data_IF_383386069401
#
_entry.id   IF_383386069401
#
_cell.length_a   1.000
_cell.length_b   1.000
_cell.length_c   1.000
_cell.angle_alpha   90.00
_cell.angle_beta   90.00
_cell.angle_gamma   90.00
#
_symmetry.space_group_name_H-M   'P 1'
#
loop_
_entity.id
_entity.type
_entity.pdbx_description
1 polymer ?
#
# COMPACT_ATOMS: atom_id res chain seq x y z
N UNK A 1 23.17 -20.89 -2.75
CA UNK A 1 21.86 -21.90 -2.68
C UNK A 1 21.50 -20.92 -1.17
N UNK A 2 20.32 -19.99 -1.82
CA UNK A 2 20.28 -18.78 -0.55
C UNK A 2 18.36 -19.50 -0.70
N UNK A 3 17.77 -19.43 -1.56
CA UNK A 3 15.99 -19.85 -1.34
C UNK A 3 16.21 -21.20 -0.40
N UNK A 4 17.02 -22.50 -1.13
CA UNK A 4 16.96 -23.46 0.02
C UNK A 4 17.33 -23.72 1.07
N UNK A 5 18.56 -22.59 1.67
CA UNK A 5 18.77 -22.49 3.17
C UNK A 5 17.65 -21.76 3.91
N UNK A 6 16.29 -21.00 3.41
CA UNK A 6 15.07 -20.37 3.89
C UNK A 6 14.21 -21.68 3.85
N UNK A 7 14.13 -22.65 2.89
CA UNK A 7 13.08 -23.59 2.68
C UNK A 7 12.00 -22.65 1.84
N UNK A 8 11.86 -21.99 1.05
CA UNK A 8 11.71 -21.02 -0.05
C UNK A 8 11.96 -21.66 -1.63
N UNK A 9 10.47 -22.21 -2.51
CA UNK A 9 11.13 -22.38 -3.50
C UNK A 9 11.54 -21.24 -4.36
N UNK A 10 12.11 -21.46 -5.57
CA UNK A 10 13.00 -20.65 -6.10
C UNK A 10 11.53 -20.09 -7.28
N UNK A 11 10.91 -20.60 -7.71
CA UNK A 11 9.47 -19.73 -8.43
C UNK A 11 8.88 -18.17 -7.37
N UNK A 12 9.17 -18.45 -6.52
CA UNK A 12 8.51 -17.48 -5.31
C UNK A 12 9.21 -16.39 -5.31
N UNK A 13 10.37 -17.25 -5.39
CA UNK A 13 11.59 -15.67 -5.32
C UNK A 13 11.80 -15.51 -7.00
N UNK A 14 11.47 -15.57 -7.89
CA UNK A 14 11.55 -14.76 -8.90
C UNK A 14 10.40 -14.44 -9.25
N UNK A 15 9.06 -14.90 -9.13
CA UNK A 15 7.93 -13.72 -8.68
C UNK A 15 7.64 -12.60 -7.98
N UNK A 16 8.06 -13.21 -6.57
CA UNK A 16 8.68 -11.61 -6.19
C UNK A 16 9.36 -10.38 -6.55
N UNK A 17 10.22 -10.89 -6.99
CA UNK A 17 11.44 -10.11 -7.63
C UNK A 17 10.34 -9.72 -8.99
N UNK A 18 9.78 -10.26 -9.41
CA UNK A 18 9.80 -9.74 -10.47
C UNK A 18 8.18 -8.85 -10.52
N UNK A 19 7.80 -9.02 -9.31
CA UNK A 19 6.54 -8.22 -8.81
C UNK A 19 7.15 -6.85 -8.69
N UNK A 20 8.33 -7.26 -7.67
CA UNK A 20 8.58 -6.18 -7.38
C UNK A 20 9.40 -4.75 -8.01
N UNK A 21 9.58 -5.19 -9.16
CA UNK A 21 10.06 -4.35 -10.28
C UNK A 21 9.02 -3.71 -11.30
N UNK A 22 7.67 -4.31 -10.83
CA UNK A 22 6.24 -3.51 -11.45
C UNK A 22 5.51 -2.72 -10.23
N UNK A 23 6.03 -1.45 -10.99
CA UNK A 23 5.01 0.07 -10.22
C UNK A 23 3.59 -0.07 -10.27
N UNK A 24 3.32 -0.72 -9.10
CA UNK A 24 1.80 -0.30 -9.02
C UNK A 24 0.85 0.91 -8.73
N UNK A 25 0.91 1.31 -9.92
CA UNK A 25 0.41 3.24 -10.39
C UNK A 25 -0.79 3.54 -9.40
N UNK A 26 -1.70 2.38 -9.32
CA UNK A 26 -3.06 2.18 -8.49
C UNK A 26 -2.80 2.75 -7.11
N UNK A 27 -1.68 1.41 -6.24
CA UNK A 27 -1.18 2.04 -5.06
C UNK A 27 -0.39 2.91 -4.95
N UNK A 28 0.49 3.80 -5.62
CA UNK A 28 0.69 5.04 -6.00
C UNK A 28 -0.11 6.15 -5.60
N UNK A 29 -1.23 6.34 -6.34
CA UNK A 29 -2.21 7.16 -6.33
C UNK A 29 -2.87 7.05 -5.29
N UNK A 30 -3.20 6.05 -4.94
CA UNK A 30 -3.88 5.75 -3.29
C UNK A 30 -3.10 6.32 -1.79
N UNK A 31 -1.63 6.24 -2.52
CA UNK A 31 -0.94 6.53 -1.24
C UNK A 31 -0.70 8.01 -1.32
N UNK A 32 -0.37 8.64 -2.41
CA UNK A 32 -0.78 9.96 -2.84
C UNK A 32 -2.09 10.82 -2.33
N UNK A 33 -3.55 10.41 -2.45
CA UNK A 33 -4.23 10.90 -1.51
C UNK A 33 -4.38 10.32 -0.12
N UNK A 34 -3.69 9.02 0.31
CA UNK A 34 -3.90 9.34 1.80
C UNK A 34 -3.10 10.46 2.38
N UNK A 35 -1.41 10.40 1.42
CA UNK A 35 -0.49 11.97 1.80
C UNK A 35 -1.35 13.03 2.13
N UNK A 36 -1.83 13.50 0.96
CA UNK A 36 -2.84 14.91 0.94
C UNK A 36 -3.50 14.62 2.01
N UNK A 37 -4.82 13.88 2.33
CA UNK A 37 -5.52 13.93 3.32
C UNK A 37 -4.88 14.36 4.36
N UNK A 38 -3.90 13.87 4.94
CA UNK A 38 -2.69 13.66 5.87
C UNK A 38 -2.25 15.42 6.36
N UNK A 39 -2.25 15.53 5.13
CA UNK A 39 -1.65 17.12 5.26
C UNK A 39 -2.72 17.86 5.34
N UNK A 40 -3.50 18.02 4.77
CA UNK A 40 -4.49 18.99 5.08
C UNK A 40 -5.34 18.93 6.00
N UNK A 41 -5.20 17.49 6.86
CA UNK A 41 -5.40 17.46 8.68
C UNK A 41 -4.78 17.83 9.53
N UNK A 42 -3.69 18.74 8.87
CA UNK A 42 -2.29 18.99 9.93
C UNK A 42 -1.95 17.60 10.44
N UNK A 43 -1.65 16.66 9.88
CA UNK A 43 -1.00 15.55 10.29
C UNK A 43 -1.64 14.78 11.24
N UNK A 44 -2.79 15.06 11.87
CA UNK A 44 -3.96 14.98 13.12
C UNK A 44 -5.25 13.64 12.73
N UNK A 45 -5.28 13.55 11.59
CA UNK A 45 -6.04 12.72 11.01
C UNK A 45 -5.63 11.32 10.99
N UNK A 46 -6.33 10.59 11.91
CA UNK A 46 -5.68 8.92 12.28
C UNK A 46 -6.57 8.52 10.99
N UNK A 47 -6.39 7.02 11.26
CA UNK A 47 -6.11 6.04 10.05
C UNK A 47 -7.98 5.70 9.92
N UNK A 48 -8.68 6.08 10.58
CA UNK A 48 -10.15 6.06 10.96
C UNK A 48 -10.71 7.18 10.27
N UNK A 49 -10.49 8.29 10.42
CA UNK A 49 -10.58 9.76 9.81
C UNK A 49 -10.04 9.69 8.25
N UNK A 50 -8.65 8.85 8.45
CA UNK A 50 -8.33 9.21 6.56
C UNK A 50 -9.27 8.10 6.32
N UNK A 51 -9.78 7.49 6.58
CA UNK A 51 -10.43 5.90 5.79
C UNK A 51 -11.78 6.66 5.64
N UNK A 52 -12.38 7.53 6.39
CA UNK A 52 -13.88 8.04 6.35
C UNK A 52 -13.97 9.36 5.04
N UNK A 53 -12.45 10.11 5.05
CA UNK A 53 -12.15 10.77 3.81
C UNK A 53 -12.16 10.66 2.90
N UNK A 54 -11.56 9.37 2.96
CA UNK A 54 -11.37 8.21 1.03
C UNK A 54 -12.55 7.93 0.64
N UNK A 55 -13.66 7.30 1.18
CA UNK A 55 -14.95 7.09 1.02
C UNK A 55 -16.13 8.14 0.54
N UNK A 56 -15.64 9.35 1.40
CA UNK A 56 -16.55 10.55 0.79
C UNK A 56 -15.71 10.97 -0.68
N UNK A 57 -14.36 10.68 -1.19
CA UNK A 57 -14.10 10.70 -2.37
C UNK A 57 -13.99 9.78 -3.23
N UNK A 58 -15.23 8.87 -3.15
CA UNK A 58 -15.15 7.78 -3.78
C UNK A 58 -14.40 6.75 -3.80
N UNK A 59 -13.54 6.43 -2.77
CA UNK A 59 -12.23 5.20 -2.82
C UNK A 59 -12.81 4.59 -1.63
N UNK A 60 -13.35 3.58 -1.99
CA UNK A 60 -13.62 2.09 -0.94
C UNK A 60 -12.22 1.39 -0.41
N UNK A 61 -11.73 1.98 0.38
CA UNK A 61 -10.25 1.19 0.91
C UNK A 61 -10.91 1.02 2.18
N UNK A 62 -9.99 -0.25 2.53
CA UNK A 62 -10.18 -0.93 3.85
C UNK A 62 -9.21 0.10 4.78
N UNK A 63 -9.18 -0.29 5.89
CA UNK A 63 -8.07 0.39 7.33
C UNK A 63 -6.88 -0.03 6.94
N UNK A 64 -6.65 -1.25 6.87
CA UNK A 64 -5.61 -1.85 6.35
C UNK A 64 -4.66 -1.20 5.13
N UNK A 65 -4.97 -0.72 4.04
CA UNK A 65 -4.95 -0.07 3.11
C UNK A 65 -3.91 1.01 3.29
N UNK A 66 -4.22 1.95 4.07
CA UNK A 66 -3.61 2.87 4.39
C UNK A 66 -2.31 3.24 5.21
N UNK A 67 -2.04 2.16 5.53
CA UNK A 67 -0.11 1.88 6.13
C UNK A 67 0.80 1.82 4.61
#
# INVERSE_FOLDING_TARGET
MVCSAFDIARSSYYEHRHQRSRIDVERLALRATVAELFNQSRRSAGSRTIMLQMREAGLNMGRFKIR
#
